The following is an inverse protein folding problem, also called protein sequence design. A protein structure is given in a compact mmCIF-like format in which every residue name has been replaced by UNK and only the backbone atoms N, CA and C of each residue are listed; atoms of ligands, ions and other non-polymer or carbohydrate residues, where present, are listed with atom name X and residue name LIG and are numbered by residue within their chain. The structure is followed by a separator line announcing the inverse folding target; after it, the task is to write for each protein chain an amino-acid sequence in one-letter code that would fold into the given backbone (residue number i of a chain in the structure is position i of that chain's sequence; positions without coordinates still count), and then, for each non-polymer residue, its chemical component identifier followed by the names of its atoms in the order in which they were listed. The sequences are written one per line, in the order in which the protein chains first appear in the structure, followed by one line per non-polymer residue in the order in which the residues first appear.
data_IF_429801777389
#
_entry.id   IF_429801777389
#
_cell.length_a   1.000
_cell.length_b   1.000
_cell.length_c   1.000
_cell.angle_alpha   90.00
_cell.angle_beta   90.00
_cell.angle_gamma   90.00
#
_symmetry.space_group_name_H-M   'P 1'
#
loop_
_entity.id
_entity.type
_entity.pdbx_description
1 polymer ?
#
# COMPACT_ATOMS: atom_id res chain seq x y z
N UNK A 1 4.72 -2.35 0.12
CA UNK A 1 3.66 -3.18 -0.95
C UNK A 1 3.97 -4.08 -2.41
N UNK A 2 5.49 -3.41 -2.48
CA UNK A 2 6.13 -3.68 -3.60
C UNK A 2 6.72 -5.10 -3.95
N UNK A 3 7.74 -5.01 -2.47
CA UNK A 3 8.17 -6.69 -2.66
C UNK A 3 9.41 -6.47 -3.70
N UNK A 4 10.23 -7.49 -3.89
CA UNK A 4 11.71 -7.52 -4.59
C UNK A 4 12.85 -6.84 -4.30
N UNK A 5 13.64 -6.83 -5.64
CA UNK A 5 14.59 -5.94 -5.00
C UNK A 5 14.77 -4.22 -4.31
N UNK A 6 13.63 -4.10 -4.12
CA UNK A 6 13.25 -2.40 -3.42
C UNK A 6 13.06 -2.50 -1.65
N UNK A 7 13.19 -3.96 -1.47
CA UNK A 7 12.93 -4.01 -0.29
C UNK A 7 14.11 -4.06 0.36
N UNK A 8 14.93 -4.77 0.31
CA UNK A 8 16.47 -4.48 0.92
C UNK A 8 16.96 -2.78 1.10
N UNK A 9 16.76 -2.55 -0.46
CA UNK A 9 17.02 -0.99 -0.32
C UNK A 9 16.08 0.04 0.81
N UNK A 10 14.74 -0.16 0.98
CA UNK A 10 14.27 0.38 1.43
C UNK A 10 14.30 -0.02 2.89
N UNK A 11 14.72 -1.17 3.61
CA UNK A 11 15.24 -1.70 4.81
C UNK A 11 16.74 -0.56 4.76
N UNK A 12 17.69 -0.78 4.50
CA UNK A 12 18.40 -0.28 4.40
C UNK A 12 18.49 1.48 4.60
N UNK A 13 17.30 2.48 3.85
CA UNK A 13 16.55 3.47 4.10
C UNK A 13 16.28 3.60 4.99
N UNK A 14 15.63 2.45 6.30
CA UNK A 14 15.16 2.77 7.32
C UNK A 14 16.00 3.49 8.69
N UNK A 15 15.79 4.06 9.06
CA UNK A 15 16.26 5.14 10.11
C UNK A 15 16.12 4.30 11.11
N UNK A 16 16.80 4.63 12.35
CA UNK A 16 16.90 3.80 13.56
C UNK A 16 15.84 3.69 14.25
N UNK A 17 15.29 2.35 14.78
CA UNK A 17 14.38 2.63 15.66
C UNK A 17 13.17 2.37 14.95
N UNK A 18 13.19 2.45 13.46
CA UNK A 18 12.08 2.69 12.38
C UNK A 18 11.61 1.39 12.16
N UNK A 19 10.34 1.22 11.21
CA UNK A 19 9.72 -0.05 11.10
C UNK A 19 9.75 0.08 9.17
N UNK A 20 9.91 -1.28 9.08
CA UNK A 20 9.60 -1.66 7.65
C UNK A 20 7.99 -2.48 7.38
N UNK A 21 7.29 -1.44 7.02
CA UNK A 21 5.88 -2.37 7.07
C UNK A 21 5.41 -3.30 5.78
N UNK A 22 5.77 -4.88 6.15
CA UNK A 22 5.08 -5.42 4.91
C UNK A 22 3.80 -5.47 4.86
N UNK A 23 3.33 -5.33 3.32
CA UNK A 23 1.78 -5.03 3.25
C UNK A 23 1.21 -5.86 2.05
N UNK A 24 2.31 -6.44 1.12
CA UNK A 24 2.18 -6.78 -0.08
C UNK A 24 3.34 -6.78 -1.13
N UNK A 25 3.29 -8.11 -2.15
CA UNK A 25 4.23 -7.80 -3.10
C UNK A 25 3.91 -7.30 -4.66
N UNK A 26 3.54 -6.56 -4.75
CA UNK A 26 2.60 -6.36 -6.18
C UNK A 26 3.75 -6.36 -7.44
N UNK A 27 4.72 -6.47 -6.98
CA UNK A 27 6.05 -6.49 -7.79
C UNK A 27 6.19 -8.34 -8.31
N UNK A 28 5.34 -8.78 -7.73
CA UNK A 28 5.28 -10.53 -7.98
C UNK A 28 6.62 -11.48 -7.47
N UNK A 29 7.48 -10.66 -6.87
CA UNK A 29 8.55 -11.24 -6.35
C UNK A 29 8.58 -11.47 -4.41
N UNK A 30 8.76 -12.20 -4.03
CA UNK A 30 8.88 -12.29 -2.72
C UNK A 30 10.08 -12.06 -2.32
N UNK A 31 10.42 -11.17 -1.38
CA UNK A 31 12.25 -10.76 -1.56
C UNK A 31 12.81 -11.60 0.01
N UNK A 32 14.12 -12.10 -0.12
CA UNK A 32 14.94 -12.45 0.11
C UNK A 32 15.71 -11.43 1.35
N UNK A 33 15.50 -11.31 2.53
CA UNK A 33 16.61 -10.24 3.45
C UNK A 33 17.37 -11.22 4.13
N UNK A 34 18.83 -10.83 4.48
CA UNK A 34 19.24 -11.13 5.19
C UNK A 34 19.02 -10.37 6.88
N UNK A 35 18.93 -11.52 7.63
CA UNK A 35 18.54 -10.90 9.15
C UNK A 35 19.21 -9.99 9.75
N UNK A 36 20.55 -10.16 9.55
CA UNK A 36 21.30 -9.40 10.21
C UNK A 36 21.64 -7.67 10.07
N UNK A 37 20.85 -7.34 8.95
CA UNK A 37 20.73 -6.32 8.83
C UNK A 37 19.43 -5.28 9.70
N UNK A 38 18.79 -6.30 10.25
CA UNK A 38 17.28 -5.73 11.35
C UNK A 38 18.53 -5.56 12.29
N UNK A 39 19.39 -6.11 12.68
CA UNK A 39 20.37 -5.88 13.72
C UNK A 39 21.37 -4.84 13.57
N UNK A 40 21.94 -4.49 12.58
CA UNK A 40 22.92 -3.63 12.34
C UNK A 40 22.29 -2.59 12.77
N UNK A 41 21.11 -2.31 11.70
CA UNK A 41 20.28 -1.02 11.21
C UNK A 41 19.39 -0.34 12.48
N UNK A 42 19.20 -1.54 13.41
CA UNK A 42 18.42 -1.64 14.51
C UNK A 42 17.00 -1.03 14.22
N UNK A 43 16.23 -2.05 13.62
CA UNK A 43 14.73 -1.68 13.21
C UNK A 43 14.11 -2.51 13.00
N UNK A 44 12.78 -2.54 12.77
CA UNK A 44 11.86 -3.82 12.93
C UNK A 44 11.29 -3.94 11.67
N UNK A 45 10.97 -5.31 11.07
CA UNK A 45 10.36 -5.60 10.14
C UNK A 45 9.16 -6.54 10.39
N UNK A 46 7.64 -5.52 10.16
CA UNK A 46 6.59 -5.96 10.40
C UNK A 46 5.40 -6.30 9.29
N UNK A 47 4.98 -7.45 9.16
CA UNK A 47 3.87 -7.88 8.31
C UNK A 47 2.32 -7.14 9.07
N UNK A 48 1.80 -6.95 8.15
CA UNK A 48 0.73 -6.04 8.05
C UNK A 48 -0.25 -6.58 7.38
N UNK A 49 -0.95 -7.77 7.75
CA UNK A 49 -2.05 -8.32 6.50
C UNK A 49 -3.49 -7.98 7.40
N UNK A 50 -4.03 -6.80 6.42
CA UNK A 50 -4.92 -5.82 7.36
C UNK A 50 -6.88 -6.77 6.35
N UNK A 51 -6.43 -7.65 5.81
CA UNK A 51 -8.13 -7.98 5.59
C UNK A 51 -7.84 -9.71 6.79
N UNK A 52 -6.95 -10.24 7.52
CA UNK A 52 -7.16 -11.00 8.71
C UNK A 52 -7.61 -9.88 9.42
N UNK A 53 -6.79 -8.87 9.83
CA UNK A 53 -7.69 -7.62 11.01
C UNK A 53 -9.00 -7.18 10.79
N UNK A 54 -9.40 -6.94 9.49
CA UNK A 54 -10.91 -6.69 9.60
C UNK A 54 -11.83 -7.56 9.94
N UNK A 55 -11.36 -9.43 9.49
CA UNK A 55 -12.26 -10.24 9.97
C UNK A 55 -11.68 -10.77 11.57
N UNK A 56 -10.67 -10.50 12.37
CA UNK A 56 -10.70 -11.07 13.69
C UNK A 56 -11.32 -9.71 14.59
N UNK A 57 -11.31 -8.57 14.10
CA UNK A 57 -11.88 -7.11 14.65
C UNK A 57 -12.30 -6.23 14.08
N UNK A 58 -13.41 -6.62 13.97
CA UNK A 58 -14.55 -5.88 12.73
C UNK A 58 -15.01 -4.73 13.55
N UNK A 59 -15.64 -4.60 14.95
CA UNK A 59 -15.43 -2.86 15.76
C UNK A 59 -14.40 -2.05 15.23
N UNK A 60 -13.08 -2.77 16.00
CA UNK A 60 -11.83 -1.69 15.39
C UNK A 60 -12.19 -1.19 14.35
N UNK A 61 -11.92 -1.97 13.26
CA UNK A 61 -12.00 -2.03 11.40
C UNK A 61 -12.96 -0.60 11.24
N UNK A 62 -14.20 -0.85 12.02
CA UNK A 62 -15.66 0.09 11.75
C UNK A 62 -15.07 1.48 12.31
N UNK A 63 -14.60 1.73 13.75
CA UNK A 63 -13.67 2.47 14.09
C UNK A 63 -12.64 3.26 13.18
N UNK A 64 -11.70 2.72 12.95
CA UNK A 64 -10.51 3.19 11.82
C UNK A 64 -10.79 3.54 10.64
N UNK A 65 -12.13 2.98 9.91
CA UNK A 65 -12.95 3.47 8.76
C UNK A 65 -13.54 4.60 9.59
N UNK A 66 -14.46 5.03 10.33
CA UNK A 66 -14.99 6.33 10.87
C UNK A 66 -14.39 7.37 10.70
N UNK A 67 -12.89 7.10 11.67
CA UNK A 67 -11.72 7.69 11.02
C UNK A 67 -10.98 8.59 10.09
N UNK A 68 -11.38 7.72 9.15
CA UNK A 68 -10.99 7.31 8.23
C UNK A 68 -11.77 8.50 7.10
N UNK A 69 -13.29 8.41 7.77
CA UNK A 69 -13.67 8.91 6.64
C UNK A 69 -14.09 10.49 7.12
N UNK A 70 -14.06 10.83 8.80
CA UNK A 70 -13.76 12.38 9.17
C UNK A 70 -12.46 12.75 8.11
N UNK A 71 -11.09 12.24 8.41
CA UNK A 71 -10.32 12.40 7.62
C UNK A 71 -10.43 13.11 6.50
N UNK A 72 -11.17 12.57 5.37
CA UNK A 72 -11.71 12.73 3.87
C UNK A 72 -12.54 14.57 4.27
N UNK A 73 -13.34 13.65 5.37
CA UNK A 73 -14.65 15.43 5.85
C UNK A 73 -13.73 16.49 6.00
N UNK A 74 -13.20 16.45 6.69
CA UNK A 74 -12.40 17.85 6.95
C UNK A 74 -10.85 18.16 6.47
N UNK A 75 -10.72 17.74 5.10
CA UNK A 75 -10.10 17.73 4.10
C UNK A 75 -8.93 17.42 4.87
N UNK A 76 -8.11 16.70 5.57
CA UNK A 76 -6.62 16.07 6.30
C UNK A 76 -6.25 15.25 5.42
N UNK A 77 -7.29 14.32 4.95
CA UNK A 77 -6.78 13.52 3.81
C UNK A 77 -7.37 13.26 2.58
N UNK A 78 -7.12 13.88 1.25
CA UNK A 78 -7.24 14.43 0.15
C UNK A 78 -7.08 13.31 -1.15
N UNK A 79 -7.91 12.53 -1.17
CA UNK A 79 -8.55 11.78 -2.53
C UNK A 79 -9.33 11.72 -3.65
N UNK A 80 -8.01 12.77 -4.53
CA UNK A 80 -8.51 12.94 -5.81
C UNK A 80 -7.72 11.53 -6.97
N UNK A 81 -8.94 11.37 -7.72
CA UNK A 81 -8.52 10.24 -8.52
C UNK A 81 -7.68 11.17 -9.96
N UNK A 82 -6.92 10.38 -10.25
CA UNK A 82 -6.04 11.23 -11.54
C UNK A 82 -6.45 10.94 -12.74
N UNK A 83 -7.33 9.23 -13.05
CA UNK A 83 -7.32 8.82 -14.11
C UNK A 83 -9.18 8.99 -14.07
N UNK A 84 -10.33 9.55 -14.82
CA UNK A 84 -11.01 8.69 -15.14
C UNK A 84 -11.69 8.41 -16.34
N UNK A 85 -11.84 7.15 -16.69
CA UNK A 85 -12.56 6.58 -17.83
C UNK A 85 -14.02 6.10 -17.84
N UNK A 86 -14.74 6.35 -19.18
CA UNK A 86 -15.90 5.46 -19.41
C UNK A 86 -15.62 4.40 -18.87
N UNK A 87 -16.96 3.28 -18.81
CA UNK A 87 -17.06 1.90 -18.64
C UNK A 87 -16.69 1.13 -19.69
N UNK A 88 -16.80 1.91 -21.02
CA UNK A 88 -16.41 1.07 -22.21
C UNK A 88 -14.70 1.08 -22.71
N UNK A 89 -14.40 2.16 -22.23
CA UNK A 89 -13.03 2.29 -22.11
C UNK A 89 -12.19 1.65 -20.72
N UNK A 90 -12.83 0.54 -20.44
CA UNK A 90 -12.13 -0.42 -18.88
C UNK A 90 -10.93 -1.17 -19.48
N UNK A 91 -10.93 -1.42 -20.73
CA UNK A 91 -9.58 -1.85 -21.19
C UNK A 91 -8.50 -1.46 -21.49
N UNK A 92 -8.88 -0.51 -21.51
CA UNK A 92 -7.61 0.80 -21.91
C UNK A 92 -7.18 0.89 -20.55
N UNK A 93 -8.05 1.56 -19.80
CA UNK A 93 -7.71 1.85 -18.56
C UNK A 93 -7.24 0.47 -17.42
N UNK A 94 -7.00 -0.77 -17.79
CA UNK A 94 -6.39 -2.35 -17.40
C UNK A 94 -5.29 -1.93 -18.06
N UNK A 95 -4.79 -1.69 -19.47
CA UNK A 95 -4.10 -1.36 -20.38
C UNK A 95 -2.74 -0.95 -19.86
N UNK A 96 -3.14 0.28 -19.43
CA UNK A 96 -2.67 1.71 -18.57
C UNK A 96 -2.19 1.02 -17.56
N UNK A 97 -2.87 0.64 -16.76
CA UNK A 97 -2.02 -0.32 -15.33
C UNK A 97 -0.86 -1.25 -15.61
N UNK A 98 -1.35 -1.92 -16.68
CA UNK A 98 0.03 -2.98 -16.66
C UNK A 98 0.88 -2.44 -17.68
N UNK A 99 1.01 -1.52 -18.52
CA UNK A 99 2.27 -0.57 -18.59
C UNK A 99 2.89 0.67 -17.87
N UNK A 100 2.20 0.76 -16.42
CA UNK A 100 2.48 1.58 -15.50
C UNK A 100 2.37 2.82 -16.48
N UNK A 101 1.21 3.17 -16.89
CA UNK A 101 1.11 4.48 -17.49
C UNK A 101 0.15 5.18 -16.39
N UNK A 102 -0.45 4.61 -15.37
CA UNK A 102 -1.46 5.09 -14.92
C UNK A 102 -0.81 5.48 -13.20
N UNK A 103 -0.93 7.08 -12.99
CA UNK A 103 -0.35 7.51 -12.05
C UNK A 103 -1.47 7.97 -10.65
N UNK A 104 -1.88 7.22 -9.57
CA UNK A 104 -2.46 7.49 -8.62
C UNK A 104 -3.76 6.56 -9.21
N UNK A 105 -4.79 7.02 -8.28
CA UNK A 105 -5.95 6.38 -8.77
C UNK A 105 -6.86 6.56 -9.59
N UNK A 106 -7.22 5.91 -10.03
CA UNK A 106 -8.43 5.58 -11.44
C UNK A 106 -9.80 5.14 -11.30
N UNK A 107 -10.66 6.16 -11.75
CA UNK A 107 -12.08 5.26 -11.53
C UNK A 107 -12.63 5.58 -12.89
N UNK A 108 -13.54 4.35 -12.89
CA UNK A 108 -14.75 4.01 -14.23
C UNK A 108 -16.21 4.15 -13.48
N UNK A 109 -16.46 5.09 -14.78
CA UNK A 109 -17.85 6.15 -14.76
C UNK A 109 -18.74 5.39 -15.05
N UNK A 110 -19.53 4.92 -14.77
CA UNK A 110 -21.22 4.45 -15.26
C UNK A 110 -21.90 5.53 -15.80
#
# INVERSE_FOLDING_TARGET
PVGGAVTEQALRATAFNGRLLVIGFANGEIPKISLNLTLVKGVSIVGVWWGRWTNTSPHETAEDFSELVSFVESGKLKIVPKNNYKIEDTSIALENFLNRKNIGKTVISV
#
